data_IF_388526929596
#
_entry.id   IF_388526929596
#
_cell.length_a   1.000
_cell.length_b   1.000
_cell.length_c   1.000
_cell.angle_alpha   90.00
_cell.angle_beta   90.00
_cell.angle_gamma   90.00
#
_symmetry.space_group_name_H-M   'P 1'
#
loop_
_entity.id
_entity.type
_entity.pdbx_description
1 polymer ?
#
# COMPACT_ATOMS: atom_id res chain seq x y z
N UNK A 1 73.55 -20.49 -51.91
CA UNK A 1 72.91 -19.18 -51.15
C UNK A 1 72.20 -19.30 -49.92
N UNK A 2 72.48 -19.28 -49.07
CA UNK A 2 72.08 -20.12 -47.46
C UNK A 2 71.14 -19.54 -46.80
N UNK A 3 70.39 -19.89 -46.23
CA UNK A 3 69.18 -19.54 -45.60
C UNK A 3 69.66 -20.23 -44.33
N UNK A 4 69.75 -19.01 -43.37
CA UNK A 4 70.08 -19.00 -41.96
C UNK A 4 68.41 -19.04 -41.11
N UNK A 5 68.60 -20.58 -40.70
CA UNK A 5 67.43 -20.49 -39.55
C UNK A 5 67.88 -20.05 -37.81
N UNK A 6 67.15 -19.30 -37.91
CA UNK A 6 67.04 -18.53 -36.71
C UNK A 6 66.75 -19.62 -35.51
N UNK A 7 67.28 -20.02 -34.06
CA UNK A 7 66.91 -21.11 -33.19
C UNK A 7 65.89 -20.88 -32.79
N UNK A 8 65.26 -21.61 -32.18
CA UNK A 8 63.80 -21.16 -31.39
C UNK A 8 63.49 -20.84 -29.57
N UNK A 9 62.83 -20.25 -29.71
CA UNK A 9 62.77 -19.24 -28.61
C UNK A 9 62.49 -19.87 -27.40
N UNK A 10 62.84 -20.47 -26.09
CA UNK A 10 62.28 -20.84 -25.09
C UNK A 10 61.29 -20.02 -24.39
N UNK A 11 60.61 -20.85 -24.37
CA UNK A 11 59.10 -21.01 -23.40
C UNK A 11 59.64 -20.58 -21.84
N UNK A 12 59.71 -19.45 -21.02
CA UNK A 12 59.50 -19.54 -19.91
C UNK A 12 58.37 -19.53 -19.46
N UNK A 13 57.99 -20.65 -18.64
CA UNK A 13 56.66 -21.00 -17.94
C UNK A 13 56.72 -20.19 -16.24
N UNK A 14 56.10 -19.26 -16.12
CA UNK A 14 55.87 -18.66 -14.54
C UNK A 14 55.28 -19.79 -13.95
N UNK A 15 55.95 -19.87 -12.85
CA UNK A 15 54.72 -21.13 -11.83
C UNK A 15 53.76 -20.01 -10.84
N UNK A 16 52.37 -20.73 -10.84
CA UNK A 16 51.68 -19.90 -9.70
C UNK A 16 50.86 -19.05 -10.04
N UNK A 17 50.11 -19.00 -11.25
CA UNK A 17 48.79 -18.53 -11.38
C UNK A 17 47.59 -19.73 -11.26
N UNK A 18 46.97 -19.21 -10.08
CA UNK A 18 45.80 -19.77 -9.64
C UNK A 18 44.73 -19.07 -10.14
N UNK A 19 44.11 -19.12 -10.93
CA UNK A 19 42.63 -18.16 -11.65
C UNK A 19 42.17 -18.26 -10.28
N UNK A 20 41.67 -17.14 -10.10
CA UNK A 20 41.03 -16.72 -9.06
C UNK A 20 39.33 -16.70 -9.30
N UNK A 21 38.60 -18.01 -8.58
CA UNK A 21 37.14 -18.24 -9.08
C UNK A 21 36.50 -17.05 -8.72
N UNK A 22 35.81 -16.59 -9.72
CA UNK A 22 35.14 -15.52 -10.06
C UNK A 22 34.16 -16.24 -9.45
N UNK A 23 33.32 -16.30 -7.97
CA UNK A 23 32.06 -16.30 -7.63
C UNK A 23 30.92 -15.23 -8.38
N UNK A 24 30.43 -16.03 -9.11
CA UNK A 24 29.07 -15.76 -10.24
C UNK A 24 27.56 -15.53 -8.65
N UNK A 25 28.28 -14.21 -8.29
CA UNK A 25 27.20 -13.65 -7.48
C UNK A 25 26.25 -13.56 -8.27
N UNK A 26 25.51 -14.27 -8.85
CA UNK A 26 24.26 -14.24 -9.56
C UNK A 26 23.21 -15.33 -8.48
N UNK A 27 22.59 -14.00 -7.31
CA UNK A 27 21.52 -14.42 -7.27
C UNK A 27 21.13 -13.30 -5.69
N UNK A 28 21.46 -12.28 -6.12
CA UNK A 28 20.69 -11.27 -5.34
C UNK A 28 19.18 -11.46 -5.76
N UNK A 29 18.43 -12.07 -5.38
CA UNK A 29 16.97 -12.51 -6.11
C UNK A 29 16.50 -11.47 -5.12
N UNK A 30 16.18 -10.60 -6.64
CA UNK A 30 15.38 -9.58 -6.28
C UNK A 30 13.95 -9.88 -5.66
N UNK A 31 14.03 -9.98 -4.40
CA UNK A 31 12.39 -10.07 -4.03
C UNK A 31 11.45 -9.36 -4.55
N UNK A 32 11.12 -9.92 -5.56
CA UNK A 32 9.30 -10.13 -6.26
C UNK A 32 8.91 -9.08 -4.74
N UNK A 33 8.76 -8.12 -4.31
CA UNK A 33 8.14 -7.48 -3.45
C UNK A 33 6.49 -7.81 -4.35
N UNK A 34 5.81 -8.87 -3.66
CA UNK A 34 4.25 -8.88 -3.98
C UNK A 34 3.62 -7.97 -4.09
N UNK A 35 3.22 -7.66 -5.38
CA UNK A 35 2.11 -6.32 -5.10
C UNK A 35 0.94 -7.04 -4.47
N UNK A 36 0.38 -6.00 -3.52
CA UNK A 36 -0.56 -6.02 -2.34
C UNK A 36 -1.50 -5.34 -2.51
N UNK A 37 -3.06 -5.93 -2.18
CA UNK A 37 -4.03 -5.19 -1.84
C UNK A 37 -4.02 -4.42 -0.87
N UNK A 38 -5.34 -3.08 0.04
CA UNK A 38 -5.56 -3.20 0.50
C UNK A 38 -6.96 -2.14 0.19
N UNK A 39 -7.85 -2.30 1.59
CA UNK A 39 -9.46 -1.73 0.95
C UNK A 39 -9.11 -0.01 1.60
N UNK A 40 -9.44 1.10 1.22
CA UNK A 40 -9.35 2.12 2.10
C UNK A 40 -11.35 2.79 2.33
N UNK A 41 -11.52 3.65 3.06
CA UNK A 41 -13.15 4.66 2.90
C UNK A 41 -12.09 5.99 3.06
N UNK A 42 -12.80 7.20 2.28
CA UNK A 42 -12.82 8.02 2.34
C UNK A 42 -13.40 8.69 3.38
N UNK A 43 -13.55 9.08 4.39
CA UNK A 43 -15.25 9.21 5.17
C UNK A 43 -15.94 10.22 5.45
N UNK A 44 -17.00 10.60 5.93
CA UNK A 44 -17.79 11.71 5.83
C UNK A 44 -17.39 12.68 5.92
N UNK A 45 -16.60 13.38 6.77
CA UNK A 45 -15.81 14.27 7.45
C UNK A 45 -14.90 14.79 6.09
N UNK A 46 -14.15 14.16 5.52
CA UNK A 46 -13.58 14.74 4.44
C UNK A 46 -14.35 14.78 3.06
N UNK A 47 -15.46 13.94 3.03
CA UNK A 47 -16.21 14.37 1.53
C UNK A 47 -17.12 15.16 1.82
N UNK A 48 -18.01 15.71 2.79
CA UNK A 48 -18.38 17.25 2.47
C UNK A 48 -17.18 18.52 2.78
N UNK A 49 -16.20 18.33 3.13
CA UNK A 49 -15.52 18.96 2.89
C UNK A 49 -14.39 19.59 1.71
N UNK A 50 -15.26 18.50 0.58
CA UNK A 50 -14.70 18.87 -0.39
C UNK A 50 -13.18 18.42 -0.80
N UNK A 51 -12.28 17.11 -0.17
CA UNK A 51 -11.17 17.22 0.15
C UNK A 51 -10.71 15.90 -0.37
N UNK A 52 -11.53 14.73 -0.67
CA UNK A 52 -11.52 13.63 -1.15
C UNK A 52 -10.29 13.39 -1.83
N UNK A 53 -9.97 14.57 -3.50
CA UNK A 53 -8.90 14.84 -4.12
C UNK A 53 -7.53 14.94 -3.16
N UNK A 54 -7.64 15.52 -2.60
CA UNK A 54 -6.03 15.67 -1.72
C UNK A 54 -5.94 14.97 -0.95
N UNK A 55 -6.96 13.93 -0.44
CA UNK A 55 -6.39 12.14 0.39
C UNK A 55 -5.87 11.47 -1.34
N UNK A 56 -6.45 11.25 -2.27
CA UNK A 56 -6.55 10.81 -3.16
C UNK A 56 -5.17 10.77 -3.52
N UNK A 57 -4.62 12.16 -3.65
CA UNK A 57 -3.10 12.87 -3.96
C UNK A 57 -2.21 11.74 -3.23
N UNK A 58 -2.35 11.76 -2.14
CA UNK A 58 -1.30 11.30 -0.81
C UNK A 58 -1.03 10.00 -1.25
N UNK A 59 -2.00 9.32 -1.40
CA UNK A 59 -2.11 7.46 -2.12
C UNK A 59 -1.41 7.61 -3.22
N UNK A 60 -1.93 7.97 -4.38
CA UNK A 60 -0.85 7.99 -5.50
C UNK A 60 0.67 8.89 -5.74
N UNK A 61 0.74 9.99 -4.87
CA UNK A 61 2.27 9.98 -4.58
C UNK A 61 3.06 8.93 -3.70
N UNK A 62 2.73 8.50 -2.92
CA UNK A 62 3.01 7.16 -1.85
C UNK A 62 3.10 6.33 -3.07
N UNK A 63 3.25 6.06 -4.51
CA UNK A 63 2.98 4.81 -5.02
C UNK A 63 1.74 3.94 -4.84
N UNK A 64 0.66 4.18 -4.59
CA UNK A 64 -0.57 3.02 -4.36
C UNK A 64 -1.58 3.59 -5.28
N UNK A 65 -1.76 2.90 -6.54
CA UNK A 65 -2.83 2.98 -6.91
C UNK A 65 -3.72 2.73 -6.88
N UNK A 66 -4.98 3.61 -7.21
CA UNK A 66 -6.60 3.47 -7.13
C UNK A 66 -6.66 2.75 -7.86
N UNK A 67 -7.27 1.30 -8.17
CA UNK A 67 -7.79 0.37 -8.84
C UNK A 67 -9.06 -0.17 -8.70
N UNK A 68 -10.06 0.45 -7.94
CA UNK A 68 -11.40 0.66 -7.79
C UNK A 68 -12.16 1.62 -6.69
N UNK A 69 -12.97 2.60 -7.49
CA UNK A 69 -13.42 2.96 -6.34
C UNK A 69 -14.67 3.80 -6.90
N UNK A 70 -15.52 3.70 -4.90
CA UNK A 70 -17.11 4.15 -5.56
C UNK A 70 -17.20 4.89 -4.40
N UNK A 71 -18.25 6.28 -5.42
CA UNK A 71 -18.72 7.02 -4.11
C UNK A 71 -20.25 7.03 -3.39
N UNK A 72 -20.40 6.14 -2.37
CA UNK A 72 -21.70 5.77 -1.72
C UNK A 72 -22.17 6.34 -0.80
N UNK A 73 -23.41 6.57 -0.80
CA UNK A 73 -24.09 6.78 1.19
C UNK A 73 -24.63 5.03 1.52
N UNK A 74 -23.69 5.11 2.49
CA UNK A 74 -24.20 3.76 3.08
C UNK A 74 -25.50 3.56 3.88
N UNK A 75 -26.08 2.54 3.56
CA UNK A 75 -27.06 2.55 4.43
C UNK A 75 -26.78 2.10 6.28
N UNK A 76 -27.98 1.97 6.99
CA UNK A 76 -27.69 1.59 8.41
C UNK A 76 -26.70 0.33 8.50
N UNK A 77 -28.02 -0.82 7.73
CA UNK A 77 -27.33 -2.12 7.27
C UNK A 77 -25.94 -1.74 6.93
N UNK A 78 -25.61 -1.92 5.68
CA UNK A 78 -23.64 -1.64 5.51
C UNK A 78 -23.24 -1.22 6.49
N UNK A 79 -23.28 -0.24 7.03
CA UNK A 79 -22.58 -0.03 8.19
C UNK A 79 -22.62 -0.68 9.32
N UNK A 80 -23.35 -1.18 9.89
CA UNK A 80 -23.63 -2.19 10.92
C UNK A 80 -22.65 -3.50 10.20
N UNK A 81 -23.00 -3.97 9.56
CA UNK A 81 -22.23 -5.22 8.72
C UNK A 81 -20.70 -5.21 8.76
N UNK A 82 -20.43 -3.83 7.89
CA UNK A 82 -19.19 -3.34 7.54
C UNK A 82 -18.37 -3.18 8.98
N UNK A 83 -18.46 -2.80 10.01
CA UNK A 83 -18.46 -2.23 11.40
C UNK A 83 -18.66 -3.74 12.30
N UNK A 84 -19.29 -4.83 12.10
CA UNK A 84 -19.93 -5.78 13.24
C UNK A 84 -18.51 -6.28 13.81
N UNK A 85 -17.30 -6.50 13.74
CA UNK A 85 -16.76 -6.69 14.39
C UNK A 85 -16.61 -5.41 15.71
N UNK A 86 -16.85 -4.64 15.56
CA UNK A 86 -17.25 -3.43 16.98
C UNK A 86 -18.18 -3.39 17.48
N UNK A 87 -19.11 -4.07 17.37
CA UNK A 87 -20.70 -4.68 17.73
C UNK A 87 -20.65 -4.00 19.16
N UNK A 88 -19.72 -4.86 19.91
CA UNK A 88 -19.74 -4.83 21.66
C UNK A 88 -19.31 -3.77 22.01
N UNK A 89 -18.83 -3.07 21.14
CA UNK A 89 -18.08 -1.52 21.66
C UNK A 89 -19.04 0.12 22.49
N UNK A 90 -18.77 0.72 22.89
CA UNK A 90 -19.51 1.25 23.46
C UNK A 90 -19.67 2.43 22.46
N UNK A 91 -18.39 2.87 21.38
CA UNK A 91 -18.58 3.53 20.39
C UNK A 91 -19.40 3.34 19.25
N UNK A 92 -19.63 1.78 18.99
CA UNK A 92 -20.35 1.33 17.60
C UNK A 92 -21.56 1.98 16.75
N UNK A 93 -22.66 2.74 17.98
CA UNK A 93 -23.47 3.45 17.45
C UNK A 93 -23.37 4.47 16.95
N UNK A 94 -22.57 5.29 17.71
CA UNK A 94 -21.76 6.49 16.95
C UNK A 94 -21.05 6.38 16.23
N UNK A 95 -20.38 5.45 16.15
CA UNK A 95 -19.45 4.91 14.65
C UNK A 95 -20.78 4.62 13.25
N UNK A 96 -21.50 3.86 13.74
CA UNK A 96 -22.60 3.39 12.59
C UNK A 96 -23.25 5.05 11.79
N UNK A 97 -23.85 6.09 12.70
CA UNK A 97 -24.37 7.15 12.86
C UNK A 97 -23.19 8.05 12.15
N UNK A 98 -22.07 8.01 12.20
CA UNK A 98 -21.20 9.06 11.40
C UNK A 98 -20.75 8.38 10.37
N UNK A 99 -20.82 6.95 10.34
CA UNK A 99 -20.33 6.54 8.58
C UNK A 99 -21.89 6.84 7.75
N UNK A 100 -22.94 6.96 8.28
CA UNK A 100 -24.29 7.24 7.49
C UNK A 100 -24.81 8.62 7.53
N UNK A 101 -23.66 9.26 8.16
CA UNK A 101 -24.51 10.90 7.63
C UNK A 101 -23.72 11.50 6.50
N UNK A 102 -23.40 11.01 5.59
CA UNK A 102 -23.12 11.61 5.07
C UNK A 102 -22.36 10.84 3.49
N UNK A 103 -22.39 11.06 2.06
CA UNK A 103 -21.14 9.85 1.45
C UNK A 103 -19.60 9.65 1.63
N UNK A 104 -19.65 8.57 1.73
CA UNK A 104 -18.01 8.10 1.41
C UNK A 104 -17.74 7.69 0.21
N UNK A 105 -16.55 7.73 0.39
CA UNK A 105 -15.63 7.20 -1.13
C UNK A 105 -14.86 5.79 -0.29
N UNK A 106 -15.26 4.31 -0.89
CA UNK A 106 -14.75 3.41 -0.61
C UNK A 106 -13.42 3.33 -1.98
N UNK A 107 -12.82 2.56 -2.07
CA UNK A 107 -11.48 2.16 -2.90
C UNK A 107 -10.79 1.23 -2.68
N UNK A 108 -10.35 0.40 -3.50
CA UNK A 108 -9.28 -0.53 -3.75
C UNK A 108 -7.67 0.36 -3.65
N UNK A 109 -6.59 0.02 -3.28
CA UNK A 109 -5.03 0.80 -3.36
C UNK A 109 -4.76 -0.82 -3.77
N UNK A 110 -3.75 -0.25 -4.44
CA UNK A 110 -2.29 -1.49 -5.18
C UNK A 110 -1.21 -0.97 -4.87
N UNK A 111 -0.35 -1.44 -4.86
CA UNK A 111 0.93 -1.22 -4.85
C UNK A 111 1.75 -2.66 -3.53
N UNK A 112 3.38 -1.87 -3.62
CA UNK A 112 4.13 -2.80 -2.59
C UNK A 112 3.81 -2.29 -1.30
N UNK A 113 3.49 -3.44 -0.47
CA UNK A 113 3.36 -3.49 0.51
C UNK A 113 2.20 -2.05 1.10
N UNK A 114 1.00 -2.60 0.32
CA UNK A 114 0.31 -1.47 0.01
C UNK A 114 -0.62 -1.43 1.71
N UNK A 115 -1.10 -2.66 1.94
CA UNK A 115 -1.22 -2.39 3.64
C UNK A 115 -0.83 -1.53 4.52
N UNK A 116 0.63 -2.10 4.64
CA UNK A 116 1.81 -0.88 5.89
C UNK A 116 1.59 0.45 5.56
N UNK A 117 2.13 0.41 4.05
CA UNK A 117 2.00 1.98 3.08
C UNK A 117 0.66 2.69 3.25
N UNK A 118 -0.59 2.20 3.51
CA UNK A 118 -1.46 3.06 3.90
C UNK A 118 -1.79 3.33 4.62
N UNK A 119 -1.71 2.31 6.08
CA UNK A 119 -1.78 2.91 7.23
C UNK A 119 -0.79 3.51 7.53
N UNK A 120 0.38 3.76 7.28
CA UNK A 120 1.90 5.09 7.31
C UNK A 120 1.42 6.03 6.84
N UNK A 121 0.88 6.32 5.30
CA UNK A 121 -0.23 7.95 5.15
C UNK A 121 -0.94 7.85 5.85
N UNK A 122 -2.28 7.36 6.54
CA UNK A 122 -3.28 7.85 7.18
C UNK A 122 -2.34 8.25 8.43
N UNK A 123 -1.58 7.29 9.11
CA UNK A 123 -0.89 8.29 10.41
C UNK A 123 -1.93 7.35 11.23
N UNK A 124 -1.46 7.76 12.63
CA UNK A 124 -2.21 7.08 13.65
C UNK A 124 -3.87 7.41 14.00
N UNK A 125 -4.62 6.77 14.67
CA UNK A 125 -6.14 6.83 14.52
C UNK A 125 -6.39 8.06 15.47
N UNK A 126 -5.82 8.33 16.44
CA UNK A 126 -5.94 9.92 17.14
C UNK A 126 -5.05 10.79 16.46
N UNK A 127 -5.57 11.68 15.64
CA UNK A 127 -5.06 12.76 14.84
C UNK A 127 -4.08 13.71 15.91
N UNK A 128 -4.03 13.83 17.27
CA UNK A 128 -3.38 14.01 18.25
C UNK A 128 -1.55 13.72 18.31
N UNK A 129 -1.58 12.21 17.97
CA UNK A 129 -0.74 11.71 17.95
C UNK A 129 0.07 11.46 16.05
N UNK A 130 -0.88 11.98 15.42
CA UNK A 130 -0.15 11.55 14.21
C UNK A 130 0.95 12.09 13.63
N UNK A 131 1.82 11.62 13.20
CA UNK A 131 2.79 12.48 12.43
C UNK A 131 2.54 13.19 12.08
N UNK A 132 2.87 14.45 11.48
CA UNK A 132 3.20 15.51 10.13
C UNK A 132 3.20 15.20 8.79
N UNK A 133 2.71 15.92 8.06
CA UNK A 133 2.01 15.06 6.44
C UNK A 133 1.25 13.90 6.45
N UNK A 134 0.99 12.95 7.42
CA UNK A 134 -0.28 11.86 7.35
C UNK A 134 -1.83 12.53 7.42
N UNK A 135 -2.32 12.10 6.17
CA UNK A 135 -3.63 12.26 6.18
C UNK A 135 -4.52 12.96 7.85
N UNK A 136 -4.10 12.27 8.51
CA UNK A 136 -5.08 12.19 10.13
C UNK A 136 -4.38 13.43 10.59
N UNK A 137 -2.94 13.63 10.49
CA UNK A 137 -2.61 14.92 11.18
C UNK A 137 -3.27 16.10 10.53
N UNK A 138 -3.30 15.99 9.08
CA UNK A 138 -3.23 17.22 7.96
C UNK A 138 -5.56 17.46 8.14
N UNK A 139 -5.86 16.88 7.85
CA UNK A 139 -7.27 16.84 7.57
C UNK A 139 -7.76 15.93 8.53
N UNK A 140 -7.67 15.55 9.59
CA UNK A 140 -8.74 15.35 10.44
C UNK A 140 -9.46 16.03 11.67
N UNK A 141 -10.65 15.89 11.72
CA UNK A 141 -11.35 17.13 12.61
C UNK A 141 -11.20 16.35 14.28
N UNK A 142 -11.47 15.47 14.68
CA UNK A 142 -10.92 14.53 15.77
C UNK A 142 -10.66 12.91 15.82
N UNK A 143 -10.94 11.74 16.68
CA UNK A 143 -10.39 10.83 16.65
C UNK A 143 -11.80 10.26 15.95
N UNK A 144 -13.43 10.64 16.30
CA UNK A 144 -13.95 9.74 15.64
C UNK A 144 -14.25 10.67 14.30
N UNK A 145 -14.22 11.63 13.78
CA UNK A 145 -14.34 11.92 12.57
C UNK A 145 -12.32 12.16 11.73
N UNK A 146 -11.73 10.70 12.01
CA UNK A 146 -10.50 10.79 11.29
C UNK A 146 -9.92 10.93 9.76
N UNK A 147 -11.37 11.28 9.09
CA UNK A 147 -10.90 11.35 7.62
C UNK A 147 -11.18 10.34 6.83
N UNK A 148 -9.90 8.87 7.27
CA UNK A 148 -9.62 7.86 6.22
C UNK A 148 -9.80 6.69 7.45
N UNK A 149 -10.60 5.23 6.60
CA UNK A 149 -10.31 4.32 6.90
C UNK A 149 -9.40 3.36 6.08
N UNK A 150 -8.63 2.30 6.89
CA UNK A 150 -7.89 1.45 5.84
C UNK A 150 -7.71 -0.30 6.45
N UNK A 151 -7.47 -1.32 5.79
CA UNK A 151 -7.90 -2.31 6.30
C UNK A 151 -6.13 -2.87 7.58
N UNK A 152 -5.92 -3.54 8.11
CA UNK A 152 -5.14 -3.50 8.88
C UNK A 152 -4.44 -5.13 8.67
N UNK A 153 -5.02 -5.67 7.79
CA UNK A 153 -4.55 -7.28 7.45
C UNK A 153 -4.42 -7.90 6.45
N UNK A 154 -3.67 -8.48 5.68
CA UNK A 154 -4.11 -9.19 4.40
C UNK A 154 -5.72 -10.28 4.52
N UNK A 155 -6.12 -10.49 5.27
CA UNK A 155 -7.34 -11.00 5.63
C UNK A 155 -8.45 -9.89 6.11
N UNK A 156 -8.31 -9.28 6.57
CA UNK A 156 -9.56 -8.04 6.73
C UNK A 156 -9.32 -7.44 5.40
N UNK A 157 -8.18 -6.64 4.54
CA UNK A 157 -8.21 -6.44 3.07
C UNK A 157 -9.12 -7.44 2.06
N UNK A 158 -8.89 -8.56 2.07
CA UNK A 158 -9.52 -9.19 1.79
C UNK A 158 -11.09 -9.24 1.42
N UNK A 159 -11.45 -9.24 2.51
CA UNK A 159 -13.13 -9.35 3.53
C UNK A 159 -13.82 -8.23 3.04
N UNK A 160 -12.73 -6.83 3.46
CA UNK A 160 -13.82 -5.42 3.79
C UNK A 160 -13.55 -5.10 1.54
N UNK A 161 -12.95 -5.55 1.05
CA UNK A 161 -12.60 -4.97 -0.69
C UNK A 161 -13.95 -6.05 -1.22
N UNK A 162 -14.02 -7.34 -1.07
CA UNK A 162 -15.10 -8.22 -1.15
C UNK A 162 -16.84 -7.77 -0.67
N UNK A 163 -16.62 -6.59 0.17
CA UNK A 163 -17.73 -6.19 0.86
C UNK A 163 -18.56 -5.16 0.27
N UNK A 164 -17.46 -4.43 -0.43
CA UNK A 164 -18.27 -3.30 -1.63
C UNK A 164 -17.84 -3.44 -3.37
N UNK A 165 -17.03 -4.49 -3.04
CA UNK A 165 -16.07 -4.42 -4.89
C UNK A 165 -16.86 -5.95 -4.80
N UNK A 166 -17.15 -6.37 -6.51
CA UNK A 166 -17.30 -7.35 -7.06
C UNK A 166 -15.73 -7.08 -7.81
N UNK A 167 -15.13 -8.72 -8.24
CA UNK A 167 -14.24 -9.12 -9.32
C UNK A 167 -14.05 -8.40 -10.24
N UNK A 168 -15.05 -7.92 -11.17
CA UNK A 168 -15.33 -7.11 -12.32
C UNK A 168 -15.59 -5.87 -12.32
N UNK A 169 -15.19 -5.34 -11.08
CA UNK A 169 -14.92 -3.89 -10.98
C UNK A 169 -13.77 -3.34 -10.49
N UNK A 170 -12.47 -4.26 -10.22
CA UNK A 170 -11.22 -4.01 -9.93
C UNK A 170 -10.18 -4.01 -11.24
N UNK A 171 -10.14 -2.80 -11.54
CA UNK A 171 -9.34 -2.71 -12.76
C UNK A 171 -8.00 -2.14 -12.59
N UNK A 172 -6.97 -2.50 -12.81
CA UNK A 172 -5.71 -2.23 -12.70
C UNK A 172 -4.72 -3.31 -12.89
#
# INVERSE_FOLDING_TARGET
MGGLLAPPVARVTKPGYKPRQIFHLHNLGKLSMALERTFSIIKPDATRRNITGKIVDRFESAGLRVIASKRIHMTKAQAEGFYAVHKERPFFNDLVSFMISGPVVVQVLEGENAIAKNREIMGATNPANADAGTIRKDFAESIEANSVHGSDAPETAAEEIKYFFKDEEIVG
#
